data_IF_541325075993
#
_entry.id   IF_541325075993
#
_cell.length_a   1.000
_cell.length_b   1.000
_cell.length_c   1.000
_cell.angle_alpha   90.00
_cell.angle_beta   90.00
_cell.angle_gamma   90.00
#
_symmetry.space_group_name_H-M   'P 1'
#
loop_
_entity.id
_entity.type
_entity.pdbx_description
1 polymer ?
#
# COMPACT_ATOMS: atom_id res chain seq x y z
N UNK A 1 8.97 -14.36 -7.30
CA UNK A 1 8.43 -13.51 -8.21
C UNK A 1 7.66 -11.86 -7.30
N UNK A 2 7.33 -11.18 -7.65
CA UNK A 2 7.10 -9.81 -6.97
C UNK A 2 5.64 -9.54 -7.48
N UNK A 3 4.89 -9.16 -6.42
CA UNK A 3 3.26 -8.94 -6.99
C UNK A 3 3.29 -7.47 -6.23
N UNK A 4 2.05 -6.89 -7.00
CA UNK A 4 1.41 -5.28 -6.54
C UNK A 4 0.35 -5.61 -5.91
N UNK A 5 -0.05 -4.53 -4.73
CA UNK A 5 -1.09 -4.76 -3.96
C UNK A 5 -1.69 -3.58 -4.47
N UNK A 6 -2.86 -2.84 -5.07
CA UNK A 6 -2.94 -1.80 -5.39
C UNK A 6 -4.60 -1.76 -4.14
N UNK A 7 -4.68 -0.97 -3.20
CA UNK A 7 -5.35 -0.57 -2.55
C UNK A 7 -5.83 1.12 -2.57
N UNK A 8 -7.40 1.35 -2.32
CA UNK A 8 -8.39 2.70 -2.11
C UNK A 8 -9.63 2.67 -1.02
N UNK A 9 -9.67 3.78 -0.65
CA UNK A 9 -10.76 4.03 0.22
C UNK A 9 -11.34 5.32 0.18
N UNK A 10 -12.20 5.46 0.54
CA UNK A 10 -13.10 6.91 0.88
C UNK A 10 -11.82 7.29 2.72
N UNK A 11 -11.82 8.54 2.28
CA UNK A 11 -11.12 9.19 3.25
C UNK A 11 -11.78 10.46 3.42
N UNK A 12 -12.48 11.05 4.65
CA UNK A 12 -12.71 12.54 4.69
C UNK A 12 -11.40 13.54 5.25
N UNK A 13 -10.28 13.30 5.14
CA UNK A 13 -8.77 13.54 5.54
C UNK A 13 -8.37 12.87 6.78
N UNK A 14 -6.96 13.33 8.04
CA UNK A 14 -6.53 14.51 7.28
C UNK A 14 -6.03 14.26 5.66
N UNK A 15 -5.04 15.45 5.08
CA UNK A 15 -3.94 15.11 3.81
C UNK A 15 -3.07 16.18 3.67
N UNK A 16 -2.12 15.67 2.68
CA UNK A 16 -0.85 16.30 3.29
C UNK A 16 0.39 16.18 4.02
N UNK A 17 0.64 16.90 4.54
CA UNK A 17 1.53 16.92 5.23
C UNK A 17 0.57 17.17 7.49
N UNK A 18 -0.43 17.17 6.85
CA UNK A 18 -1.16 16.66 8.16
C UNK A 18 -1.40 15.17 8.03
N UNK A 19 -1.82 14.28 6.85
CA UNK A 19 -1.73 12.76 6.95
C UNK A 19 -0.76 12.46 6.95
N UNK A 20 0.40 13.40 6.67
CA UNK A 20 1.81 12.67 6.84
C UNK A 20 2.37 12.32 8.52
N UNK A 21 2.02 13.76 9.20
CA UNK A 21 2.13 13.70 10.33
C UNK A 21 1.23 12.40 11.16
N UNK A 22 0.03 12.57 11.03
CA UNK A 22 -1.16 11.53 11.79
C UNK A 22 -0.60 10.09 11.15
N UNK A 23 -0.49 10.01 10.29
CA UNK A 23 0.11 8.18 9.86
C UNK A 23 1.63 8.12 9.62
N UNK A 24 2.54 8.89 10.81
CA UNK A 24 3.91 8.53 10.64
C UNK A 24 3.96 6.86 11.21
N UNK A 25 3.82 7.06 12.49
CA UNK A 25 3.69 5.14 12.87
C UNK A 25 3.18 4.66 12.54
N UNK A 26 1.69 4.83 11.85
CA UNK A 26 1.18 3.69 11.00
C UNK A 26 1.94 3.46 9.73
N UNK A 27 3.11 4.11 9.19
CA UNK A 27 3.95 4.38 8.12
C UNK A 27 5.07 3.24 7.97
N UNK A 28 5.29 3.61 9.52
CA UNK A 28 6.60 2.78 10.05
C UNK A 28 6.15 1.12 10.32
N UNK A 29 4.99 0.87 10.92
CA UNK A 29 4.16 -0.25 11.40
C UNK A 29 4.48 -0.87 9.63
N UNK A 30 3.61 -0.70 9.11
CA UNK A 30 3.46 -1.09 7.59
C UNK A 30 4.80 -1.25 7.26
N UNK A 31 5.65 -0.81 6.95
CA UNK A 31 6.77 -0.94 6.46
C UNK A 31 7.92 -2.15 7.39
N UNK A 32 7.41 -2.56 8.38
CA UNK A 32 7.64 -3.20 9.17
C UNK A 32 7.12 -5.15 9.00
N UNK A 33 5.82 -4.61 7.92
CA UNK A 33 5.15 -6.35 7.55
C UNK A 33 5.91 -7.40 7.01
N UNK A 34 5.62 -8.30 7.15
CA UNK A 34 6.19 -9.37 6.45
C UNK A 34 6.30 -9.22 5.08
N UNK A 35 7.45 -9.52 4.41
CA UNK A 35 7.54 -9.67 2.82
C UNK A 35 7.44 -7.85 2.01
N UNK A 36 6.75 -6.97 2.74
CA UNK A 36 6.49 -5.84 1.93
C UNK A 36 7.66 -5.35 1.41
N UNK A 37 8.26 -5.12 0.96
CA UNK A 37 9.36 -4.17 -0.08
C UNK A 37 9.05 -2.48 -0.03
N UNK A 38 7.79 -2.00 -0.47
CA UNK A 38 7.68 -0.52 -0.38
C UNK A 38 6.28 -0.40 -0.59
N UNK A 39 5.89 0.92 0.17
CA UNK A 39 4.55 1.46 -0.16
C UNK A 39 4.29 2.92 -0.76
N UNK A 40 3.33 2.79 -1.49
CA UNK A 40 3.44 4.69 -2.44
C UNK A 40 2.47 4.70 -1.54
N UNK A 41 2.32 5.89 -1.30
CA UNK A 41 1.18 6.27 -0.61
C UNK A 41 0.19 7.28 -1.37
N UNK A 42 -1.01 7.32 -1.72
CA UNK A 42 -1.92 7.95 -2.57
C UNK A 42 -2.92 8.40 -2.06
N UNK A 43 -2.93 9.87 -2.13
CA UNK A 43 -4.10 10.54 -1.41
C UNK A 43 -4.82 11.58 -2.88
N UNK A 44 -6.31 11.41 -2.59
CA UNK A 44 -6.90 13.28 -2.98
C UNK A 44 -8.07 13.20 -2.40
N UNK A 45 -7.76 14.68 -1.73
CA UNK A 45 -8.71 15.62 -1.13
C UNK A 45 -9.92 16.13 -2.22
N UNK A 46 -9.87 15.98 -3.19
CA UNK A 46 -10.77 16.48 -4.26
C UNK A 46 -12.22 15.54 -4.64
N UNK A 47 -11.48 14.09 -4.16
CA UNK A 47 -12.71 12.77 -4.06
C UNK A 47 -12.46 12.19 -2.67
N UNK A 48 -11.96 13.08 -2.10
CA UNK A 48 -11.79 12.22 -0.62
C UNK A 48 -11.64 10.99 -0.74
N UNK A 49 -10.43 10.46 -1.47
CA UNK A 49 -9.71 8.95 -1.63
C UNK A 49 -8.03 8.95 -1.17
N UNK A 50 -7.69 8.11 -0.08
CA UNK A 50 -6.49 7.45 0.34
C UNK A 50 -6.47 6.09 -0.27
N UNK A 51 -4.77 5.70 0.00
CA UNK A 51 -4.82 4.26 -0.25
C UNK A 51 -3.12 4.35 -0.20
N UNK A 52 -3.24 3.18 -1.15
CA UNK A 52 -1.09 3.07 -1.53
C UNK A 52 -1.48 1.99 -2.72
N UNK A 53 0.05 1.68 -3.45
CA UNK A 53 -0.02 0.76 -3.98
C UNK A 53 1.55 -0.03 -3.48
N UNK A 54 1.42 -1.24 -3.02
CA UNK A 54 2.38 -2.13 -2.55
C UNK A 54 3.28 -2.61 -3.63
N UNK A 55 4.59 -3.11 -2.53
CA UNK A 55 5.31 -4.49 -3.47
C UNK A 55 5.39 -5.00 -2.69
N UNK A 56 4.91 -6.31 -2.70
CA UNK A 56 5.42 -7.66 -1.78
C UNK A 56 6.28 -8.51 -2.57
N UNK A 57 7.04 -9.55 -1.78
CA UNK A 57 7.56 -10.41 -2.60
C UNK A 57 7.10 -11.45 -3.02
N UNK A 58 5.91 -12.08 -2.23
CA UNK A 58 5.29 -12.78 -2.62
C UNK A 58 3.64 -12.59 -2.68
N UNK A 59 2.90 -13.28 -3.15
CA UNK A 59 1.55 -13.24 -3.23
C UNK A 59 1.20 -13.55 -2.07
N UNK A 60 1.55 -14.74 -1.18
CA UNK A 60 0.69 -14.78 0.21
C UNK A 60 1.02 -13.27 1.01
N UNK A 61 2.07 -13.36 0.99
CA UNK A 61 2.56 -11.67 1.98
C UNK A 61 1.88 -10.45 1.41
N UNK A 62 1.25 -10.74 0.66
CA UNK A 62 0.12 -9.43 -0.20
C UNK A 62 -1.30 -9.77 0.45
N UNK A 63 -1.54 -11.04 0.31
CA UNK A 63 -2.91 -11.49 0.80
C UNK A 63 -3.10 -11.53 2.53
N UNK A 64 -1.85 -11.85 3.21
CA UNK A 64 -1.95 -11.81 4.49
C UNK A 64 -2.17 -10.04 4.80
N UNK A 65 -1.67 -9.46 4.52
CA UNK A 65 -1.46 -8.48 4.54
C UNK A 65 -2.76 -7.72 4.64
N UNK A 66 -3.56 -7.55 2.77
CA UNK A 66 -4.73 -7.37 2.84
C UNK A 66 -5.32 -7.43 3.96
N UNK A 67 -5.71 -8.56 4.57
CA UNK A 67 -6.88 -9.29 5.45
C UNK A 67 -6.26 -8.54 6.48
N UNK A 68 -4.86 -8.24 6.99
CA UNK A 68 -4.75 -7.92 8.27
C UNK A 68 -5.25 -6.22 7.65
N UNK A 69 -4.93 -5.35 6.96
CA UNK A 69 -5.13 -4.17 7.26
C UNK A 69 -6.28 -3.83 6.41
N UNK A 70 -7.15 -4.83 6.13
CA UNK A 70 -8.44 -4.44 6.21
C UNK A 70 -9.52 -4.39 7.34
N UNK A 71 -9.15 -5.29 8.70
CA UNK A 71 -9.21 -4.92 10.04
C UNK A 71 -9.09 -3.55 10.40
N UNK A 72 -7.75 -3.42 10.58
CA UNK A 72 -7.02 -2.03 10.97
C UNK A 72 -8.23 -0.72 10.14
N UNK A 73 -8.83 -1.06 9.08
CA UNK A 73 -9.08 -0.06 8.17
C UNK A 73 -10.53 0.21 8.47
N UNK A 74 -10.94 -0.65 9.10
CA UNK A 74 -12.58 -0.98 9.77
C UNK A 74 -12.48 -0.52 10.99
N UNK A 75 -11.62 -0.70 12.00
CA UNK A 75 -11.12 0.56 13.24
C UNK A 75 -11.46 1.66 13.22
N UNK A 76 -11.12 2.18 11.78
CA UNK A 76 -10.85 3.39 11.58
C UNK A 76 -12.25 3.90 11.03
N UNK A 77 -13.67 3.11 11.29
CA UNK A 77 -14.64 3.54 10.84
C UNK A 77 -14.38 3.10 9.17
N UNK A 78 -13.74 2.89 8.29
CA UNK A 78 -13.25 2.57 6.55
C UNK A 78 -13.86 1.21 6.59
N UNK A 79 -14.89 0.87 6.08
CA UNK A 79 -15.23 -0.20 5.59
C UNK A 79 -15.47 -1.05 4.48
N UNK A 80 -15.39 0.26 3.42
CA UNK A 80 -15.52 -0.32 2.08
C UNK A 80 -14.12 -0.05 1.41
N UNK A 81 -13.33 -0.98 1.14
CA UNK A 81 -12.02 -0.89 0.49
C UNK A 81 -11.63 -1.49 -1.09
N UNK A 82 -11.20 -0.76 -1.83
CA UNK A 82 -10.61 -1.58 -3.22
C UNK A 82 -9.74 -2.22 -3.32
N UNK A 83 -9.68 -3.30 -3.54
CA UNK A 83 -8.26 -3.80 -3.47
C UNK A 83 -7.85 -5.11 -4.55
N UNK A 84 -6.55 -4.83 -4.85
CA UNK A 84 -6.58 -5.90 -6.10
C UNK A 84 -5.18 -6.49 -6.15
N UNK A 85 -4.50 -7.85 -6.10
CA UNK A 85 -3.44 -7.98 -6.17
C UNK A 85 -2.86 -8.47 -7.84
N UNK A 86 -2.37 -8.13 -8.11
CA UNK A 86 -1.36 -8.84 -9.84
C UNK A 86 -0.22 -9.14 -9.25
N UNK A 87 -0.12 -10.11 -10.30
CA UNK A 87 1.51 -10.56 -10.88
C UNK A 87 2.09 -9.02 -11.37
N UNK A 88 3.86 -9.13 -11.30
CA UNK A 88 4.24 -7.82 -12.04
C UNK A 88 5.22 -8.06 -13.63
N UNK A 89 4.56 -7.79 -14.72
CA UNK A 89 5.49 -8.16 -15.42
C UNK A 89 6.79 -7.40 -15.68
N UNK A 90 7.80 -8.00 -15.06
CA UNK A 90 8.73 -7.52 -14.92
C UNK A 90 9.99 -6.49 -16.08
N UNK A 91 9.77 -7.41 -17.17
CA UNK A 91 9.86 -6.80 -18.25
C UNK A 91 9.41 -5.60 -18.79
N UNK A 92 8.00 -5.36 -18.33
CA UNK A 92 7.60 -4.22 -19.23
C UNK A 92 8.18 -3.08 -18.08
N UNK A 93 8.00 -3.29 -16.79
CA UNK A 93 7.99 -2.63 -15.85
C UNK A 93 9.10 -1.95 -16.34
N UNK A 94 10.56 -2.58 -16.36
CA UNK A 94 11.73 -2.24 -16.14
C UNK A 94 12.08 -1.28 -17.37
N UNK A 95 11.47 -1.21 -18.78
CA UNK A 95 11.03 -0.57 -19.49
C UNK A 95 10.28 0.83 -19.38
N UNK A 96 9.46 0.62 -18.28
CA UNK A 96 9.05 1.85 -17.61
C UNK A 96 9.23 2.83 -16.36
N UNK A 97 10.70 1.68 -16.01
CA UNK A 97 11.69 2.16 -14.72
C UNK A 97 10.81 2.19 -13.66
N UNK A 98 9.64 1.43 -13.25
CA UNK A 98 8.81 1.17 -12.00
C UNK A 98 9.59 0.86 -11.33
N UNK A 99 9.72 0.47 -9.39
CA UNK A 99 10.25 0.18 -8.78
C UNK A 99 10.36 -0.99 -8.52
N UNK A 100 10.97 -1.96 -9.10
CA UNK A 100 10.32 -3.46 -9.07
C UNK A 100 11.32 -4.08 -8.60
N UNK A 101 13.01 -3.26 -8.38
CA UNK A 101 14.38 -3.96 -8.25
C UNK A 101 14.43 -4.41 -6.78
N UNK A 102 15.15 -5.14 -6.23
CA UNK A 102 14.70 -5.97 -4.58
C UNK A 102 15.77 -4.35 -3.61
N UNK A 103 14.77 -3.75 -3.18
CA UNK A 103 15.39 -3.18 -2.30
C UNK A 103 15.72 -4.00 -0.98
N UNK A 104 16.85 -4.32 -1.10
CA UNK A 104 17.19 -5.49 0.33
C UNK A 104 16.56 -4.06 2.09
N UNK A 105 16.09 -4.54 2.52
CA UNK A 105 15.89 -3.40 3.98
C UNK A 105 17.62 -3.55 4.58
N UNK A 106 18.03 -2.73 4.98
CA UNK A 106 19.20 -2.73 5.67
C UNK A 106 19.11 -2.91 6.81
#
# INVERSE_FOLDING_TARGET
MTYVLQVDFKLDGPFGDLMAEAFSDLAKSIYEEEGLLWKIWTESPETNEAGGIYLFESKRTAEQYIAMHSKRLAEFGITTINAKIFAINSKLTEVTKGPVKQLKKC
#
